data_IF_910608560893
#
_entry.id   IF_910608560893
#
_cell.length_a   1.000
_cell.length_b   1.000
_cell.length_c   1.000
_cell.angle_alpha   90.00
_cell.angle_beta   90.00
_cell.angle_gamma   90.00
#
_symmetry.space_group_name_H-M   'P 1'
#
loop_
_entity.id
_entity.type
_entity.pdbx_description
1 polymer ?
#
# COMPACT_ATOMS: atom_id res chain seq x y z
N UNK A 1 7.55 -55.20 -3.01
CA UNK A 1 8.03 -53.89 -1.27
C UNK A 1 8.85 -52.84 -1.79
N UNK A 2 8.15 -51.66 -1.17
CA UNK A 2 8.71 -50.18 -1.16
C UNK A 2 9.17 -49.78 -2.64
N UNK A 3 8.29 -48.97 -3.55
CA UNK A 3 7.71 -47.82 -3.09
C UNK A 3 8.17 -46.76 -2.65
N UNK A 4 8.71 -45.95 -3.67
CA UNK A 4 9.77 -44.70 -3.63
C UNK A 4 8.82 -43.67 -4.27
N UNK A 5 8.03 -42.94 -3.43
CA UNK A 5 7.46 -41.61 -3.80
C UNK A 5 7.96 -40.58 -3.70
N UNK A 6 8.51 -40.15 -4.89
CA UNK A 6 9.57 -38.54 -5.10
C UNK A 6 8.57 -37.82 -4.27
N UNK A 7 7.85 -37.30 -3.17
CA UNK A 7 7.86 -36.10 -2.84
C UNK A 7 8.36 -34.73 -2.93
N UNK A 8 8.13 -34.64 -4.52
CA UNK A 8 8.41 -33.11 -4.42
C UNK A 8 7.89 -32.49 -3.88
N UNK A 9 8.79 -31.57 -2.71
CA UNK A 9 8.52 -30.45 -1.65
C UNK A 9 8.33 -29.14 -3.00
N UNK A 10 7.23 -29.04 -3.22
CA UNK A 10 6.77 -27.62 -4.32
C UNK A 10 7.04 -26.60 -2.63
N UNK A 11 8.87 -26.10 -2.05
CA UNK A 11 8.56 -25.26 -1.77
C UNK A 11 8.29 -23.94 -1.95
N UNK A 12 7.13 -23.38 -1.55
CA UNK A 12 6.66 -22.06 -2.22
C UNK A 12 7.49 -21.21 -1.63
N UNK A 13 8.04 -20.48 -2.79
CA UNK A 13 9.04 -19.36 -3.48
C UNK A 13 8.31 -18.09 -3.02
N UNK A 14 7.59 -18.03 -2.78
CA UNK A 14 6.32 -16.78 -2.88
C UNK A 14 6.40 -15.69 -1.15
N UNK A 15 7.17 -16.19 -0.13
CA UNK A 15 7.20 -15.17 1.12
C UNK A 15 8.25 -13.90 0.98
N UNK A 16 9.36 -14.58 0.32
CA UNK A 16 10.96 -13.50 0.03
C UNK A 16 10.55 -12.14 -0.43
N UNK A 17 10.35 -12.10 -1.59
CA UNK A 17 10.54 -10.57 -2.59
C UNK A 17 9.35 -9.80 -1.57
N UNK A 18 8.04 -9.87 -1.05
CA UNK A 18 6.86 -9.62 -0.85
C UNK A 18 7.24 -8.67 0.33
N UNK A 19 8.04 -9.64 1.38
CA UNK A 19 8.09 -9.12 2.51
C UNK A 19 9.53 -8.29 2.79
N UNK A 20 10.44 -8.22 1.40
CA UNK A 20 11.40 -6.98 1.25
C UNK A 20 10.59 -6.08 0.73
N UNK A 21 9.72 -5.61 0.19
CA UNK A 21 9.14 -4.34 -0.13
C UNK A 21 8.11 -3.60 1.33
N UNK A 22 7.52 -4.93 2.04
CA UNK A 22 6.99 -4.20 3.40
C UNK A 22 7.55 -4.01 4.40
N UNK A 23 9.20 -4.54 4.38
CA UNK A 23 10.30 -4.58 5.70
C UNK A 23 10.35 -3.11 5.35
N UNK A 24 10.23 -2.10 4.78
CA UNK A 24 10.15 -0.82 4.87
C UNK A 24 9.47 0.42 5.24
N UNK A 25 8.70 -0.30 5.90
CA UNK A 25 7.80 0.02 7.11
C UNK A 25 7.11 -0.94 8.15
N UNK A 26 7.70 -1.90 8.19
CA UNK A 26 7.83 -2.93 9.47
C UNK A 26 7.96 -2.22 10.97
N UNK A 27 8.67 -1.38 11.36
CA UNK A 27 8.86 -0.38 12.41
C UNK A 27 8.10 1.05 12.48
N UNK A 28 7.94 1.87 11.77
CA UNK A 28 7.55 3.55 11.59
C UNK A 28 6.69 3.42 10.09
N UNK A 29 6.37 4.92 9.87
CA UNK A 29 5.97 5.43 8.46
C UNK A 29 7.14 5.74 7.36
N UNK A 30 6.68 5.25 6.37
CA UNK A 30 7.47 5.64 5.08
C UNK A 30 7.01 7.31 4.45
N UNK A 31 8.31 7.96 4.57
CA UNK A 31 7.76 9.67 4.66
C UNK A 31 8.00 9.88 3.01
N UNK A 32 6.99 10.61 2.73
CA UNK A 32 6.89 10.61 1.08
C UNK A 32 6.69 12.23 1.22
N UNK A 33 7.36 12.71 0.44
CA UNK A 33 7.60 14.56 0.00
C UNK A 33 6.82 14.89 -1.52
N UNK A 34 6.46 15.66 -1.26
CA UNK A 34 4.96 15.60 -2.79
C UNK A 34 5.41 16.97 -3.42
N UNK A 35 5.52 17.27 -4.48
CA UNK A 35 5.97 18.61 -5.12
C UNK A 35 4.80 18.81 -6.06
N UNK A 36 4.71 20.26 -6.21
CA UNK A 36 3.89 20.78 -6.74
C UNK A 36 3.85 19.88 -8.88
N UNK A 37 4.96 19.30 -8.85
CA UNK A 37 5.54 18.76 -10.47
C UNK A 37 4.88 17.63 -10.57
N UNK A 38 4.30 17.18 -11.44
CA UNK A 38 3.72 16.01 -11.80
C UNK A 38 4.52 15.28 -11.38
N UNK A 39 4.92 13.98 -10.50
CA UNK A 39 5.76 13.31 -9.97
C UNK A 39 5.02 12.25 -9.34
N UNK A 40 5.44 11.25 -9.89
CA UNK A 40 4.44 10.12 -9.46
C UNK A 40 5.71 9.16 -8.38
N UNK A 41 4.97 8.62 -7.24
CA UNK A 41 5.60 7.95 -6.19
C UNK A 41 5.13 6.61 -6.55
N UNK A 42 6.04 5.49 -6.79
CA UNK A 42 5.04 4.18 -7.03
C UNK A 42 5.85 3.26 -6.15
N UNK A 43 5.12 2.51 -4.88
CA UNK A 43 5.75 1.42 -3.70
C UNK A 43 6.92 0.60 -4.47
N UNK A 44 6.89 0.49 -6.10
CA UNK A 44 7.65 -0.45 -6.52
C UNK A 44 8.68 -0.03 -7.59
N UNK A 45 8.87 1.55 -7.59
CA UNK A 45 8.91 1.77 -8.98
C UNK A 45 8.10 1.42 -10.62
N UNK A 46 7.70 0.37 -10.74
CA UNK A 46 6.95 0.07 -11.58
C UNK A 46 6.03 0.08 -11.71
N UNK A 47 4.89 0.13 -10.45
CA UNK A 47 3.28 0.01 -10.39
C UNK A 47 2.75 -1.25 -10.28
N UNK A 48 3.53 -2.00 -10.57
CA UNK A 48 2.90 -3.45 -10.57
C UNK A 48 2.19 -3.85 -9.07
N UNK A 49 1.36 -4.70 -9.12
CA UNK A 49 0.00 -5.24 -7.79
C UNK A 49 0.74 -6.00 -7.31
N UNK A 50 1.46 -5.92 -6.10
CA UNK A 50 2.16 -6.69 -5.30
C UNK A 50 1.35 -7.61 -4.09
N UNK A 51 2.03 -8.49 -3.84
CA UNK A 51 1.41 -9.92 -2.62
C UNK A 51 1.85 -9.03 -1.27
N UNK A 52 0.37 -8.57 -0.49
CA UNK A 52 0.48 -7.85 0.95
C UNK A 52 0.52 -9.06 1.83
N UNK A 53 1.53 -9.12 2.47
CA UNK A 53 1.99 -10.45 3.31
C UNK A 53 0.53 -10.31 4.64
N UNK A 54 0.13 -11.43 5.17
CA UNK A 54 -0.45 -11.22 6.21
C UNK A 54 -0.01 -10.97 7.45
N UNK A 55 -0.75 -10.12 8.58
CA UNK A 55 0.25 -9.06 9.47
C UNK A 55 0.76 -7.68 9.65
N UNK A 56 0.48 -7.85 7.68
CA UNK A 56 1.51 -6.01 7.40
C UNK A 56 0.66 -5.04 8.08
N UNK A 57 1.30 -3.84 8.40
CA UNK A 57 0.43 -2.58 9.09
C UNK A 57 2.17 -1.94 8.62
N UNK A 58 1.42 -1.12 7.76
CA UNK A 58 2.18 0.40 6.52
C UNK A 58 1.71 1.42 7.09
N UNK A 59 2.60 2.17 7.49
CA UNK A 59 2.31 3.65 7.60
C UNK A 59 2.71 4.49 6.24
N UNK A 60 2.52 5.35 5.75
CA UNK A 60 2.68 6.21 4.78
C UNK A 60 2.65 8.04 5.06
N UNK A 61 3.51 8.93 5.35
CA UNK A 61 3.71 10.10 5.81
C UNK A 61 3.85 10.44 4.48
N UNK A 62 3.07 11.19 3.56
CA UNK A 62 2.96 12.35 2.86
C UNK A 62 2.87 13.22 2.87
N UNK A 63 3.67 14.45 2.87
CA UNK A 63 3.82 15.82 2.77
C UNK A 63 4.07 16.70 1.94
N UNK A 64 2.70 17.12 1.64
CA UNK A 64 2.64 18.20 0.46
C UNK A 64 3.86 19.36 0.16
N UNK A 65 4.56 19.63 -0.51
CA UNK A 65 5.24 20.67 -0.34
C UNK A 65 4.29 22.39 -1.37
N UNK A 66 3.97 22.88 -0.79
CA UNK A 66 3.79 24.56 -0.88
C UNK A 66 2.26 24.06 -1.66
N UNK A 67 0.85 24.03 -1.44
CA UNK A 67 -0.60 24.11 -1.80
C UNK A 67 -0.71 23.16 -2.86
N UNK A 68 0.03 22.20 -3.14
CA UNK A 68 0.37 21.09 -3.70
C UNK A 68 -0.95 20.23 -3.06
N UNK A 69 -1.97 19.98 -4.32
CA UNK A 69 -3.11 18.65 -4.18
C UNK A 69 -2.90 17.68 -4.01
N UNK A 70 -2.70 16.72 -3.47
CA UNK A 70 -2.23 15.23 -3.45
C UNK A 70 -2.99 14.46 -3.98
N UNK A 71 -3.34 13.56 -4.65
CA UNK A 71 -3.79 12.13 -6.00
C UNK A 71 -3.15 11.23 -5.00
N UNK A 72 -4.19 10.19 -4.82
CA UNK A 72 -3.73 8.95 -4.61
C UNK A 72 -4.65 7.81 -5.32
N UNK A 73 -4.10 7.10 -6.23
CA UNK A 73 -4.54 6.08 -6.86
C UNK A 73 -3.60 4.77 -6.19
N UNK A 74 -4.75 4.41 -5.60
CA UNK A 74 -4.81 2.61 -5.01
C UNK A 74 -5.45 1.69 -6.21
N UNK A 75 -4.96 0.35 -6.21
CA UNK A 75 -5.27 -0.92 -6.58
C UNK A 75 -5.01 -1.84 -5.70
N UNK A 76 -5.52 -3.12 -5.60
CA UNK A 76 -5.52 -4.16 -5.06
C UNK A 76 -6.79 -5.56 -5.65
N UNK A 77 -6.45 -6.50 -4.87
CA UNK A 77 -7.85 -7.27 -4.35
C UNK A 77 -7.74 -8.29 -3.16
N UNK A 78 -8.83 -8.43 -2.57
CA UNK A 78 -9.33 -9.55 -1.37
C UNK A 78 -9.00 -8.59 -0.32
N UNK A 79 -9.80 -7.29 -0.28
CA UNK A 79 -9.66 -6.36 0.78
C UNK A 79 -10.94 -6.66 1.95
N UNK A 80 -11.00 -7.63 2.70
CA UNK A 80 -12.08 -7.75 3.48
C UNK A 80 -12.58 -7.08 4.77
N UNK A 81 -11.74 -7.48 5.53
CA UNK A 81 -11.55 -6.46 6.64
C UNK A 81 -9.99 -5.75 7.07
N UNK A 82 -9.26 -5.83 5.71
CA UNK A 82 -8.18 -5.07 4.99
C UNK A 82 -8.18 -3.85 5.05
N UNK A 83 -7.94 -2.83 6.19
CA UNK A 83 -8.86 -1.34 5.76
C UNK A 83 -6.92 -0.43 5.41
N UNK A 84 -7.76 0.41 4.18
CA UNK A 84 -6.59 1.20 3.85
C UNK A 84 -7.29 2.51 4.12
N UNK A 85 -6.70 3.15 5.34
CA UNK A 85 -7.41 4.60 5.70
C UNK A 85 -6.95 5.84 5.36
N UNK A 86 -6.59 6.60 4.79
CA UNK A 86 -6.37 7.87 4.97
C UNK A 86 -6.53 8.88 6.30
N UNK A 87 -5.91 9.68 7.11
CA UNK A 87 -6.06 10.57 7.90
C UNK A 87 -4.95 11.77 7.56
N UNK A 88 -6.23 12.91 7.79
CA UNK A 88 -5.70 14.35 6.89
C UNK A 88 -6.37 15.34 8.52
N UNK A 89 -5.64 16.67 8.69
CA UNK A 89 -6.58 17.47 9.31
C UNK A 89 -7.26 17.47 10.24
N UNK A 90 -6.18 16.88 11.53
CA UNK A 90 -6.84 16.40 12.89
C UNK A 90 -7.58 15.13 12.90
N UNK A 91 -6.91 13.74 12.25
CA UNK A 91 -7.66 12.49 12.47
C UNK A 91 -8.68 11.99 12.23
N UNK A 92 -9.29 12.94 10.94
CA UNK A 92 -10.64 12.51 10.19
C UNK A 92 -10.21 11.00 9.20
N UNK A 93 -10.18 10.18 9.82
CA UNK A 93 -10.16 8.67 8.83
C UNK A 93 -11.15 8.49 8.26
N UNK A 94 -10.54 8.35 6.39
CA UNK A 94 -11.40 8.52 5.71
C UNK A 94 -10.64 6.55 5.40
N UNK A 95 -12.11 5.81 4.81
CA UNK A 95 -11.63 4.74 4.37
C UNK A 95 -11.90 4.72 3.09
N UNK A 96 -10.38 4.20 2.23
CA UNK A 96 -10.26 3.94 1.06
C UNK A 96 -10.80 2.77 0.93
N UNK A 97 -11.82 2.01 -0.36
CA UNK A 97 -12.32 1.30 -0.29
C UNK A 97 -11.87 0.50 -1.66
N UNK A 98 -10.92 -0.07 -2.02
CA UNK A 98 -10.37 -1.51 -2.69
C UNK A 98 -11.36 -2.69 -3.17
N UNK A 99 -12.38 -2.35 -4.36
CA UNK A 99 -13.29 -3.34 -4.81
C UNK A 99 -12.95 -3.50 -5.77
N UNK A 100 -12.10 -3.09 -6.96
CA UNK A 100 -12.00 -3.58 -8.13
C UNK A 100 -10.21 -3.39 -8.05
N UNK A 101 -10.70 -3.90 -9.43
CA UNK A 101 -8.94 -4.28 -9.98
C UNK A 101 -8.56 -2.87 -10.66
N UNK A 102 -9.29 -2.32 -10.97
CA UNK A 102 -8.90 -1.28 -11.77
C UNK A 102 -8.57 0.12 -10.59
N UNK A 103 -7.50 1.26 -10.83
CA UNK A 103 -7.20 1.65 -9.75
C UNK A 103 -8.23 2.68 -9.94
N UNK A 104 -8.59 3.26 -7.89
CA UNK A 104 -9.25 4.29 -8.13
C UNK A 104 -8.53 5.32 -7.07
N UNK A 105 -8.46 6.20 -7.51
CA UNK A 105 -8.34 7.94 -7.23
C UNK A 105 -8.91 8.54 -6.05
N UNK A 106 -8.11 9.11 -5.18
CA UNK A 106 -8.67 9.55 -3.84
C UNK A 106 -7.77 11.24 -3.72
N UNK A 107 -8.68 12.20 -4.05
CA UNK A 107 -8.14 13.73 -4.09
C UNK A 107 -7.94 13.72 -2.55
N UNK A 108 -6.83 14.33 -2.30
CA UNK A 108 -6.52 15.29 -0.56
C UNK A 108 -6.40 16.50 -0.87
N UNK A 109 -7.36 17.70 -0.29
CA UNK A 109 -7.08 19.10 -0.75
C UNK A 109 -5.43 19.57 0.16
N UNK A 110 -5.37 20.78 -0.19
CA UNK A 110 -3.59 21.11 -0.19
C UNK A 110 -3.96 20.95 1.53
N UNK A 111 -2.56 20.60 2.42
CA UNK A 111 -3.00 20.83 3.60
C UNK A 111 -1.37 21.27 4.46
N UNK A 112 -1.08 21.76 5.09
CA UNK A 112 0.36 22.26 5.98
C UNK A 112 0.72 21.28 7.06
N UNK A 113 -0.12 20.05 6.99
CA UNK A 113 0.21 19.09 8.04
C UNK A 113 0.36 17.99 6.86
N UNK A 114 1.07 16.89 7.20
CA UNK A 114 1.29 15.29 6.37
C UNK A 114 0.17 14.49 6.28
N UNK A 115 -0.40 13.95 5.22
CA UNK A 115 -1.57 12.73 5.54
C UNK A 115 -0.40 11.91 6.03
N UNK A 116 -1.97 10.99 6.64
CA UNK A 116 -0.86 9.77 7.26
C UNK A 116 -2.03 8.51 5.97
N UNK A 117 -1.64 7.53 5.25
CA UNK A 117 -1.90 6.58 4.61
C UNK A 117 -2.07 5.18 5.40
N UNK A 118 -2.60 4.52 6.23
CA UNK A 118 -2.60 3.20 6.61
C UNK A 118 -2.85 2.33 6.18
N UNK A 119 -1.83 0.87 5.61
CA UNK A 119 -2.29 0.19 5.01
C UNK A 119 -2.22 -1.36 5.96
N UNK A 120 -3.53 -1.86 6.28
CA UNK A 120 -3.17 -3.00 7.04
C UNK A 120 -4.05 -4.20 6.71
N UNK A 121 -2.63 -5.31 6.85
CA UNK A 121 -4.04 -6.57 6.60
C UNK A 121 -3.91 -7.35 7.45
N UNK A 122 -4.89 -7.98 7.86
CA UNK A 122 -4.88 -9.03 9.48
C UNK A 122 -4.23 -10.57 9.27
N UNK A 123 -3.59 -11.26 10.28
CA UNK A 123 -3.02 -12.22 9.76
C UNK A 123 -3.63 -13.20 9.37
N UNK A 124 -5.15 -13.57 9.49
CA UNK A 124 -5.95 -14.67 8.83
C UNK A 124 -7.08 -14.04 8.16
N UNK A 125 -6.80 -12.98 7.29
CA UNK A 125 -7.01 -12.66 6.19
C UNK A 125 -6.89 -13.36 4.94
N UNK A 126 -7.51 -13.58 3.74
CA UNK A 126 -7.29 -14.18 2.36
C UNK A 126 -5.79 -13.65 2.06
N UNK A 127 -5.37 -13.87 0.90
CA UNK A 127 -4.20 -13.21 0.46
C UNK A 127 -4.51 -12.33 -0.70
N UNK A 128 -4.23 -10.89 -0.28
CA UNK A 128 -4.28 -9.92 -0.61
C UNK A 128 -2.99 -9.24 -1.28
N UNK A 129 -3.92 -8.47 -2.13
CA UNK A 129 -2.44 -7.87 -3.45
C UNK A 129 -2.41 -6.13 -3.08
N UNK A 130 -1.58 -5.34 -3.75
CA UNK A 130 -1.71 -3.95 -3.24
C UNK A 130 -0.89 -2.95 -4.29
N UNK A 131 -1.24 -2.26 -4.45
CA UNK A 131 -0.34 -1.13 -5.32
C UNK A 131 -0.41 0.65 -5.15
N UNK A 132 0.17 1.30 -4.86
CA UNK A 132 -0.55 2.69 -4.66
C UNK A 132 0.53 3.43 -5.59
N UNK A 133 0.27 4.76 -6.05
CA UNK A 133 1.08 5.46 -6.57
C UNK A 133 0.21 7.17 -6.11
N UNK A 134 1.04 7.76 -5.81
CA UNK A 134 0.97 9.46 -5.34
C UNK A 134 1.79 10.50 -6.52
N UNK A 135 0.82 11.50 -6.44
CA UNK A 135 1.09 12.33 -7.58
C UNK A 135 1.12 13.74 -6.31
N UNK A 136 1.14 14.20 -7.60
CA UNK A 136 1.42 16.03 -6.81
C UNK A 136 0.81 16.87 -8.05
N UNK A 137 0.06 18.10 -7.86
CA UNK A 137 -0.57 18.83 -8.78
C UNK A 137 -0.48 20.58 -7.95
N UNK A 138 -0.69 21.17 -8.69
CA UNK A 138 -1.04 22.78 -7.99
C UNK A 138 -1.63 23.52 -9.05
#
# INVERSE_FOLDING_TARGET
MLGSIFILVLCWAEPILAQSQWARCAGGYMAIMVNASETIYALNNDSSVFALPPGTQCNFQITPISLTVVYISVTGSNFTNTTVVAFYEGNTANPIYINSSNPIEYTFPPSAVPYLVVVKRLPNEQPATFAMKIRGEQ
#
